data_IF_640749144451
#
_entry.id   IF_640749144451
#
_cell.length_a   1.000
_cell.length_b   1.000
_cell.length_c   1.000
_cell.angle_alpha   90.00
_cell.angle_beta   90.00
_cell.angle_gamma   90.00
#
_symmetry.space_group_name_H-M   'P 1'
#
loop_
_entity.id
_entity.type
_entity.pdbx_description
1 polymer ?
#
# COMPACT_ATOMS: atom_id res chain seq x y z
N UNK A 1 -26.12 17.60 -18.89
CA UNK A 1 -25.59 17.21 -17.78
C UNK A 1 -26.42 16.02 -16.75
N UNK A 2 -26.63 14.49 -16.96
CA UNK A 2 -24.49 14.23 -16.02
C UNK A 2 -23.88 13.35 -16.54
N UNK A 3 -22.94 13.44 -17.17
CA UNK A 3 -22.22 12.14 -17.49
C UNK A 3 -21.84 11.11 -16.30
N UNK A 4 -22.09 10.03 -15.99
CA UNK A 4 -21.72 9.30 -15.33
C UNK A 4 -20.45 8.41 -16.17
N UNK A 5 -19.14 8.73 -15.39
CA UNK A 5 -18.02 8.31 -15.94
C UNK A 5 -17.74 6.86 -14.75
N UNK A 6 -17.97 5.75 -15.35
CA UNK A 6 -17.49 4.66 -15.16
C UNK A 6 -16.29 4.64 -15.29
N UNK A 7 -15.45 4.72 -14.15
CA UNK A 7 -14.22 4.79 -14.06
C UNK A 7 -13.64 2.99 -13.83
N UNK A 8 -14.02 2.47 -14.94
CA UNK A 8 -13.44 1.29 -15.22
C UNK A 8 -12.12 1.66 -15.33
N UNK A 9 -11.20 1.20 -14.28
CA UNK A 9 -10.02 0.57 -14.11
C UNK A 9 -9.68 -0.28 -14.98
N UNK A 10 -9.90 -0.23 -16.16
CA UNK A 10 -8.90 -1.87 -17.15
C UNK A 10 -8.14 -1.34 -16.68
N UNK A 11 -7.63 -2.54 -15.88
CA UNK A 11 -6.40 -3.38 -15.86
C UNK A 11 -5.44 -4.03 -16.95
N UNK A 12 -4.75 -3.14 -17.61
CA UNK A 12 -3.98 -3.22 -18.54
C UNK A 12 -2.41 -3.84 -17.30
N UNK A 13 -2.67 -5.16 -17.63
CA UNK A 13 -1.14 -5.95 -16.47
C UNK A 13 -0.74 -5.65 -17.45
N UNK A 14 0.53 -4.50 -17.84
CA UNK A 14 1.78 -5.26 -18.81
C UNK A 14 2.30 -6.13 -17.49
N UNK A 15 1.73 -7.36 -17.77
CA UNK A 15 2.71 -8.37 -17.55
C UNK A 15 4.35 -8.31 -18.37
N UNK A 16 5.47 -7.97 -17.73
CA UNK A 16 6.64 -8.04 -18.52
C UNK A 16 6.79 -9.59 -19.15
N UNK A 17 5.97 -9.83 -20.01
CA UNK A 17 6.22 -10.37 -20.78
C UNK A 17 7.68 -10.90 -21.65
N UNK A 18 8.85 -10.27 -21.14
CA UNK A 18 9.97 -9.55 -21.66
C UNK A 18 11.39 -10.21 -20.61
N UNK A 19 11.67 -10.87 -21.19
CA UNK A 19 13.22 -11.42 -20.44
C UNK A 19 13.82 -10.21 -20.15
N UNK A 20 13.65 -10.12 -18.65
CA UNK A 20 14.65 -9.00 -18.10
C UNK A 20 16.03 -9.67 -18.18
N UNK A 21 16.95 -9.03 -19.11
CA UNK A 21 18.40 -9.21 -18.94
C UNK A 21 19.15 -8.57 -18.16
N UNK A 22 19.93 -9.05 -16.94
CA UNK A 22 20.48 -8.71 -16.23
C UNK A 22 20.07 -8.13 -14.58
N UNK A 23 20.06 -8.64 -13.71
CA UNK A 23 19.23 -8.68 -12.60
C UNK A 23 20.00 -8.17 -11.26
N UNK A 24 21.13 -7.70 -11.33
CA UNK A 24 21.67 -6.85 -9.88
C UNK A 24 20.66 -5.88 -9.88
N UNK A 25 20.14 -5.18 -10.70
CA UNK A 25 19.12 -4.21 -10.33
C UNK A 25 17.85 -4.24 -11.22
N UNK A 26 16.70 -4.53 -10.64
CA UNK A 26 15.42 -4.29 -11.40
C UNK A 26 14.23 -3.52 -11.02
N UNK A 27 13.45 -3.07 -11.79
CA UNK A 27 12.64 -1.91 -11.78
C UNK A 27 11.11 -2.51 -11.96
N UNK A 28 10.38 -2.38 -10.95
CA UNK A 28 9.01 -2.31 -11.14
C UNK A 28 8.00 -1.25 -11.34
N UNK A 29 6.69 -1.46 -12.13
CA UNK A 29 5.64 0.21 -12.02
C UNK A 29 5.18 -0.67 -10.99
N UNK A 30 4.55 0.52 -10.07
CA UNK A 30 3.27 0.32 -9.23
C UNK A 30 2.58 1.33 -9.65
N UNK A 31 1.51 0.99 -9.40
CA UNK A 31 -0.20 2.10 -9.35
C UNK A 31 -0.28 2.12 -7.84
N UNK A 32 -0.70 3.53 -7.01
CA UNK A 32 -0.79 3.88 -6.23
C UNK A 32 -1.81 4.68 -5.97
N UNK A 33 -2.89 4.65 -5.18
CA UNK A 33 -3.84 5.49 -4.77
C UNK A 33 -3.52 6.26 -3.19
N UNK A 34 -3.81 7.60 -3.61
CA UNK A 34 -3.45 8.66 -2.71
C UNK A 34 -3.44 7.47 -0.61
N UNK A 35 -2.05 7.53 -0.21
CA UNK A 35 -2.47 7.54 1.28
C UNK A 35 -2.80 8.44 2.55
N UNK A 36 -3.34 8.76 3.18
CA UNK A 36 -3.57 9.56 4.02
C UNK A 36 -3.28 9.23 5.48
N UNK A 37 -1.94 8.71 5.49
CA UNK A 37 -1.72 8.13 7.26
C UNK A 37 -1.80 9.34 8.40
N UNK A 38 -2.22 10.58 7.40
CA UNK A 38 -2.83 11.63 8.85
C UNK A 38 -3.87 12.15 9.77
N UNK A 39 -3.54 12.48 11.02
CA UNK A 39 -4.40 12.41 12.03
C UNK A 39 -4.61 14.00 12.08
N UNK A 40 -5.74 14.23 11.00
CA UNK A 40 -6.69 15.97 11.25
C UNK A 40 -7.96 15.82 11.73
N UNK A 41 -8.42 14.90 12.92
CA UNK A 41 -10.01 14.45 13.57
C UNK A 41 -9.63 15.27 14.65
N UNK A 42 -10.77 15.79 15.32
CA UNK A 42 -11.36 16.48 16.02
C UNK A 42 -11.63 16.17 17.39
N UNK A 43 -11.62 15.94 18.62
CA UNK A 43 -12.00 15.54 19.77
C UNK A 43 -12.76 14.30 19.77
N UNK A 44 -14.14 13.58 19.94
CA UNK A 44 -14.75 12.37 20.13
C UNK A 44 -13.94 11.67 18.85
N UNK A 45 -14.04 12.15 17.11
CA UNK A 45 -13.74 11.35 16.48
C UNK A 45 -12.18 11.11 16.57
N UNK A 46 -11.44 11.66 16.91
CA UNK A 46 -9.97 11.39 16.67
C UNK A 46 -9.94 10.17 18.12
N UNK A 47 -10.35 9.93 19.42
CA UNK A 47 -10.38 9.16 20.19
C UNK A 47 -10.99 7.61 19.69
N UNK A 48 -11.94 8.12 19.28
CA UNK A 48 -12.88 6.40 18.59
C UNK A 48 -12.76 6.10 17.42
N UNK A 49 -12.00 6.97 16.70
CA UNK A 49 -10.81 6.57 15.36
C UNK A 49 -9.47 5.81 15.80
N UNK A 50 -9.29 6.08 16.56
CA UNK A 50 -7.52 5.66 16.91
C UNK A 50 -6.59 6.31 16.03
N UNK A 51 -6.54 7.47 15.83
CA UNK A 51 -6.02 8.03 14.31
C UNK A 51 -6.16 7.54 13.19
N UNK A 52 -7.68 7.24 12.77
CA UNK A 52 -7.76 6.82 11.44
C UNK A 52 -7.25 5.66 11.37
N UNK A 53 -7.24 4.21 12.69
CA UNK A 53 -7.57 3.09 12.36
C UNK A 53 -8.32 2.21 12.25
N UNK A 54 -9.61 2.90 12.74
CA UNK A 54 -11.04 2.26 13.04
C UNK A 54 -12.10 3.36 12.47
N UNK A 55 -12.95 3.10 11.83
CA UNK A 55 -14.07 3.98 11.33
C UNK A 55 -15.56 3.43 12.08
N UNK A 56 -16.23 3.91 11.58
CA UNK A 56 -18.04 3.80 12.26
C UNK A 56 -18.85 3.84 11.11
N UNK A 57 -19.92 3.63 10.75
CA UNK A 57 -20.91 3.61 10.33
C UNK A 57 -21.29 5.03 10.47
N UNK A 58 -21.64 6.07 8.86
CA UNK A 58 -21.89 7.53 9.18
C UNK A 58 -20.60 8.13 9.39
N UNK A 59 -19.69 8.09 9.35
CA UNK A 59 -18.42 8.56 9.98
C UNK A 59 -18.31 10.01 9.43
N UNK A 60 -18.53 9.84 7.94
CA UNK A 60 -18.12 11.03 7.23
C UNK A 60 -19.99 11.59 6.62
N UNK A 61 -20.87 11.48 7.42
CA UNK A 61 -22.75 11.77 7.36
C UNK A 61 -23.17 12.14 8.20
N UNK A 62 -23.13 11.33 9.44
CA UNK A 62 -24.07 12.13 10.77
C UNK A 62 -23.08 11.43 11.25
N UNK A 63 -21.97 11.91 12.39
CA UNK A 63 -20.92 11.32 13.47
C UNK A 63 -21.75 11.09 14.22
N UNK A 64 -21.67 9.86 14.81
CA UNK A 64 -22.10 10.08 16.87
C UNK A 64 -20.85 9.08 17.61
N UNK A 65 -20.95 9.74 18.31
CA UNK A 65 -19.74 9.35 19.58
C UNK A 65 -20.57 8.18 19.74
N UNK A 66 -21.71 8.01 20.33
CA UNK A 66 -22.53 6.91 20.72
C UNK A 66 -22.75 5.31 20.25
N UNK A 67 -22.62 5.69 18.86
CA UNK A 67 -22.90 4.94 17.64
C UNK A 67 -21.79 3.72 18.08
N UNK A 68 -22.74 2.49 18.03
CA UNK A 68 -21.19 1.47 17.64
C UNK A 68 -21.57 1.03 16.32
N UNK A 69 -20.36 -0.58 16.48
CA UNK A 69 -20.24 -1.09 14.86
C UNK A 69 -19.11 -0.67 14.53
N UNK A 70 -17.97 -1.05 15.56
CA UNK A 70 -16.62 -0.18 14.41
C UNK A 70 -16.03 -1.19 13.72
N UNK A 71 -15.55 -0.91 12.34
CA UNK A 71 -14.94 -1.34 11.30
C UNK A 71 -13.42 -1.27 11.31
N UNK A 72 -12.55 -1.98 10.91
CA UNK A 72 -11.17 -1.51 10.51
C UNK A 72 -11.09 -0.64 8.97
N UNK A 73 -10.23 0.69 9.01
CA UNK A 73 -10.25 0.44 7.45
C UNK A 73 -8.72 0.10 7.09
N UNK A 74 -8.14 0.97 5.85
CA UNK A 74 -6.64 0.81 5.12
C UNK A 74 -5.80 0.94 6.31
N UNK A 75 -5.60 1.77 6.64
CA UNK A 75 -4.29 2.45 7.61
C UNK A 75 -3.89 1.19 8.59
N UNK A 76 -5.47 0.79 9.47
CA UNK A 76 -4.96 -0.69 9.94
C UNK A 76 -4.56 -1.68 9.18
N UNK A 77 -4.91 -1.65 7.88
CA UNK A 77 -4.75 -3.42 7.35
C UNK A 77 -3.12 -3.20 7.18
N UNK A 78 -2.95 -2.15 6.98
CA UNK A 78 -1.10 -1.77 6.37
C UNK A 78 -0.70 -2.22 7.97
N UNK A 79 -0.89 -1.48 9.21
CA UNK A 79 -0.17 -1.92 10.12
C UNK A 79 0.09 -3.42 10.80
N UNK A 80 -1.37 -3.78 10.42
CA UNK A 80 -1.54 -5.28 10.74
C UNK A 80 -0.49 -6.04 9.55
N UNK A 81 -0.38 -5.83 8.56
CA UNK A 81 0.52 -6.60 7.49
C UNK A 81 2.27 -6.30 7.89
N UNK A 82 2.30 -4.53 8.22
CA UNK A 82 3.70 -4.54 8.88
C UNK A 82 4.29 -5.31 9.94
N UNK A 83 3.33 -5.30 10.81
CA UNK A 83 3.66 -6.35 12.47
C UNK A 83 3.57 -7.87 11.77
N UNK A 84 2.87 -7.92 11.31
CA UNK A 84 2.90 -10.00 10.52
C UNK A 84 3.76 -10.27 9.64
N UNK A 85 3.66 -9.38 8.46
CA UNK A 85 4.34 -9.92 7.35
C UNK A 85 5.85 -9.51 7.49
N UNK A 86 6.19 -7.82 7.86
CA UNK A 86 7.61 -7.26 7.65
C UNK A 86 8.58 -7.55 8.52
N UNK A 87 8.30 -9.23 8.60
CA UNK A 87 9.71 -9.66 9.53
C UNK A 87 11.02 -9.81 8.74
N UNK A 88 12.03 -10.22 9.67
CA UNK A 88 13.70 -10.64 9.62
C UNK A 88 14.56 -9.31 9.40
N UNK A 89 15.12 -8.76 8.71
CA UNK A 89 15.57 -7.80 9.17
C UNK A 89 15.83 -6.80 7.74
N UNK A 90 15.86 -5.40 8.39
CA UNK A 90 15.55 -4.25 7.65
C UNK A 90 16.73 -4.07 6.44
N UNK A 91 16.26 -3.12 5.30
CA UNK A 91 17.61 -3.06 4.25
C UNK A 91 17.14 -1.83 3.82
N UNK A 92 18.12 -1.22 3.55
CA UNK A 92 18.17 0.29 3.32
C UNK A 92 17.43 0.35 2.28
N UNK A 93 16.49 1.71 2.13
CA UNK A 93 15.47 2.43 1.24
C UNK A 93 16.19 3.86 1.00
N UNK A 94 15.59 4.21 0.08
CA UNK A 94 15.55 5.79 -0.42
C UNK A 94 14.93 6.42 -1.01
N UNK A 95 14.05 7.69 -0.46
CA UNK A 95 12.51 7.87 -1.50
C UNK A 95 12.73 8.50 -2.79
N UNK A 96 11.69 8.53 -3.90
CA UNK A 96 11.84 8.90 -5.05
C UNK A 96 11.92 10.90 -4.63
N UNK A 97 12.84 11.47 -5.96
CA UNK A 97 13.56 12.19 -6.12
C UNK A 97 12.51 13.53 -5.46
N UNK A 98 11.39 13.31 -6.02
CA UNK A 98 10.18 14.21 -5.58
C UNK A 98 9.98 14.17 -3.98
N UNK A 99 10.28 13.17 -3.35
CA UNK A 99 9.99 12.72 -2.19
C UNK A 99 8.33 12.49 -1.56
N UNK A 100 8.06 12.03 -2.73
CA UNK A 100 6.15 11.55 -2.91
C UNK A 100 6.25 9.70 -2.74
N UNK A 101 6.86 8.94 -3.28
CA UNK A 101 6.95 7.83 -2.47
C UNK A 101 8.05 7.58 -1.57
N UNK A 102 7.96 6.79 -0.43
CA UNK A 102 8.99 6.25 0.82
C UNK A 102 8.47 4.73 0.34
N UNK A 103 9.52 4.20 0.74
CA UNK A 103 9.53 2.60 0.78
C UNK A 103 9.85 1.86 2.05
N UNK A 104 9.94 1.13 2.52
CA UNK A 104 10.07 0.26 4.03
C UNK A 104 10.53 -1.41 3.74
N UNK A 105 11.28 -1.77 3.51
CA UNK A 105 11.89 -2.98 3.34
C UNK A 105 12.50 -3.87 3.99
N UNK A 106 12.28 -5.04 4.17
CA UNK A 106 12.59 -6.14 4.70
C UNK A 106 13.02 -7.60 4.37
N UNK A 107 13.72 -8.50 4.69
CA UNK A 107 14.35 -9.78 4.25
C UNK A 107 14.04 -10.66 5.44
N UNK A 108 12.82 -11.65 4.90
CA UNK A 108 12.58 -12.74 5.69
C UNK A 108 13.27 -13.84 5.96
N UNK A 109 13.13 -14.77 7.03
CA UNK A 109 13.93 -16.07 6.74
C UNK A 109 13.17 -17.14 6.23
N UNK A 110 11.49 -16.28 5.55
CA UNK A 110 11.20 -17.45 4.98
C UNK A 110 11.35 -17.37 3.73
N UNK A 111 12.75 -16.96 2.75
CA UNK A 111 12.85 -16.74 1.69
C UNK A 111 11.94 -15.85 0.67
N UNK A 112 11.33 -14.79 1.07
CA UNK A 112 10.60 -13.58 1.03
C UNK A 112 11.41 -12.09 0.91
N UNK A 113 12.35 -11.27 0.50
CA UNK A 113 11.93 -10.11 0.83
C UNK A 113 10.68 -9.40 0.35
N UNK A 114 10.18 -8.00 1.30
CA UNK A 114 8.94 -7.53 1.62
C UNK A 114 9.26 -6.15 1.37
N UNK A 115 8.85 -5.58 0.45
CA UNK A 115 8.68 -3.86 0.09
C UNK A 115 7.14 -3.75 0.68
N UNK A 116 7.27 -2.88 1.63
CA UNK A 116 6.09 -1.91 1.69
C UNK A 116 6.06 -0.36 1.21
N UNK A 117 5.42 0.14 0.26
CA UNK A 117 5.03 1.37 -0.09
C UNK A 117 4.25 1.88 -0.20
N UNK A 118 4.56 3.07 0.09
CA UNK A 118 3.52 4.70 -0.12
C UNK A 118 3.77 5.65 -0.64
N UNK A 119 2.43 6.21 -1.39
CA UNK A 119 3.22 7.04 -1.98
C UNK A 119 1.92 8.77 -1.13
N UNK A 120 2.47 9.52 -1.27
CA UNK A 120 2.19 10.81 -0.46
C UNK A 120 1.13 11.84 -1.18
N UNK A 121 -0.29 11.52 -0.82
CA UNK A 121 -1.36 12.95 -1.45
C UNK A 121 -1.13 12.74 -3.54
N UNK A 122 -0.56 11.68 -3.91
CA UNK A 122 -0.85 11.92 -5.47
C UNK A 122 -0.60 10.28 -5.97
N UNK A 123 -2.02 10.41 -6.87
CA UNK A 123 -1.89 8.73 -7.70
C UNK A 123 -1.10 9.21 -9.31
N UNK A 124 -0.75 7.92 -9.18
CA UNK A 124 -0.15 7.85 -10.62
C UNK A 124 0.36 6.41 -10.46
N UNK A 125 1.39 6.44 -11.57
CA UNK A 125 2.09 5.19 -12.34
C UNK A 125 4.05 5.50 -11.21
N UNK A 126 4.59 4.47 -10.44
CA UNK A 126 5.82 5.00 -9.99
C UNK A 126 6.09 3.73 -10.03
N UNK A 127 8.24 4.51 -10.00
CA UNK A 127 8.60 3.21 -10.25
C UNK A 127 9.56 2.51 -8.78
N UNK A 128 9.72 1.25 -8.57
CA UNK A 128 10.63 0.45 -7.77
C UNK A 128 11.48 0.20 -8.54
N UNK A 129 13.18 0.78 -7.90
CA UNK A 129 13.79 -0.10 -8.30
C UNK A 129 14.66 -1.28 -6.57
N UNK A 130 14.71 -2.09 -6.84
CA UNK A 130 15.57 -3.03 -6.35
C UNK A 130 17.21 -3.38 -6.63
N UNK A 131 17.63 -3.11 -5.69
CA UNK A 131 19.58 -3.04 -5.91
C UNK A 131 19.91 -4.19 -5.37
N UNK A 132 21.10 -4.78 -5.72
CA UNK A 132 21.95 -5.75 -4.94
C UNK A 132 21.56 -7.41 -4.77
N UNK A 133 20.45 -7.78 -5.30
CA UNK A 133 19.21 -8.95 -5.43
C UNK A 133 20.15 -10.06 -5.06
N UNK A 134 21.79 -9.92 -5.99
CA UNK A 134 22.29 -11.18 -5.67
C UNK A 134 22.93 -10.63 -4.08
N UNK A 135 22.77 -10.05 -2.93
CA UNK A 135 23.02 -10.48 -1.54
C UNK A 135 22.43 -11.41 -0.92
N UNK A 136 21.19 -11.47 -1.40
CA UNK A 136 20.19 -12.03 -0.91
C UNK A 136 20.23 -13.73 -1.55
N UNK A 137 21.11 -14.11 -2.02
CA UNK A 137 21.39 -15.48 -2.61
C UNK A 137 20.65 -15.62 -3.84
N UNK A 138 20.21 -14.52 -4.22
CA UNK A 138 19.73 -14.65 -5.97
C UNK A 138 20.14 -15.39 -6.88
N UNK A 139 19.91 -15.79 -8.04
CA UNK A 139 20.83 -16.11 -9.22
C UNK A 139 20.99 -14.42 -10.11
N UNK A 140 22.10 -14.38 -9.80
CA UNK A 140 22.44 -12.77 -11.11
C UNK A 140 22.00 -12.58 -12.42
N UNK A 141 20.95 -13.89 -12.98
CA UNK A 141 20.26 -14.03 -13.88
C UNK A 141 19.40 -14.91 -13.83
N UNK A 142 18.42 -14.02 -14.69
CA UNK A 142 16.79 -15.58 -14.76
C UNK A 142 15.35 -14.77 -13.72
N UNK A 143 14.04 -15.00 -13.80
CA UNK A 143 13.22 -14.59 -13.19
C UNK A 143 13.11 -14.34 -11.73
N UNK A 144 12.39 -12.78 -11.30
CA UNK A 144 12.18 -12.76 -10.43
C UNK A 144 10.69 -13.31 -10.71
N UNK A 145 10.09 -13.95 -9.15
CA UNK A 145 8.68 -13.78 -9.07
C UNK A 145 7.86 -12.99 -7.84
N UNK A 146 7.36 -11.72 -8.46
CA UNK A 146 6.55 -10.30 -7.85
C UNK A 146 5.43 -11.16 -7.18
N UNK A 147 4.57 -11.07 -6.17
CA UNK A 147 3.31 -11.25 -5.70
C UNK A 147 3.44 -9.76 -4.83
N UNK A 148 1.93 -8.98 -5.44
CA UNK A 148 1.35 -7.78 -5.04
C UNK A 148 0.34 -7.66 -3.97
N UNK A 149 0.10 -6.91 -3.01
CA UNK A 149 -0.87 -6.66 -1.88
C UNK A 149 -1.45 -5.29 -2.26
N UNK A 150 -2.80 -5.06 -2.27
CA UNK A 150 -2.88 -3.66 -1.95
C UNK A 150 -4.01 -3.75 -0.75
N UNK A 151 -3.99 -2.23 -0.55
CA UNK A 151 -4.81 -1.97 0.66
C UNK A 151 -5.79 -0.83 0.33
N UNK A 152 -7.01 -1.05 -0.49
CA UNK A 152 -7.62 -0.26 -1.13
C UNK A 152 -8.79 0.37 -0.35
N UNK A 153 -8.66 1.63 -0.40
CA UNK A 153 -9.87 2.28 0.38
C UNK A 153 -10.91 3.14 -0.78
N UNK A 154 -12.24 2.00 -0.51
CA UNK A 154 -13.10 2.54 -1.38
C UNK A 154 -14.17 3.80 -1.44
N UNK A 155 -13.72 4.55 -0.61
CA UNK A 155 -14.64 5.67 -0.04
C UNK A 155 -13.77 7.36 -0.16
N UNK A 156 -14.66 7.97 -0.94
CA UNK A 156 -13.94 9.49 -1.50
C UNK A 156 -12.96 9.77 -0.17
N UNK A 157 -13.33 9.53 1.20
CA UNK A 157 -12.49 9.75 2.03
C UNK A 157 -11.60 8.34 2.73
N UNK A 158 -10.96 8.46 2.28
CA UNK A 158 -10.05 6.98 3.00
C UNK A 158 -9.54 7.14 4.32
N UNK A 159 -10.32 8.21 5.27
CA UNK A 159 -9.92 7.97 6.37
C UNK A 159 -11.17 6.94 7.02
N UNK A 160 -12.12 6.92 6.51
CA UNK A 160 -13.49 6.50 6.65
C UNK A 160 -14.14 4.47 6.05
N UNK A 161 -13.51 4.48 4.98
CA UNK A 161 -13.44 3.72 4.51
C UNK A 161 -13.05 1.97 4.50
N UNK A 162 -14.63 1.63 5.14
CA UNK A 162 -14.24 -0.41 5.63
C UNK A 162 -13.21 -0.89 4.83
N UNK A 163 -12.20 -1.66 4.99
CA UNK A 163 -10.81 -2.94 4.56
C UNK A 163 -11.33 -3.51 5.40
N UNK A 164 -11.50 -4.67 5.25
CA UNK A 164 -11.48 -6.03 6.26
C UNK A 164 -10.16 -6.61 6.05
N UNK A 165 -9.17 -7.29 4.56
CA UNK A 165 -8.20 -7.51 4.45
C UNK A 165 -7.67 -6.77 3.27
N UNK A 166 -6.33 -7.07 3.14
CA UNK A 166 -5.43 -7.04 1.73
C UNK A 166 -6.16 -7.58 0.99
N UNK A 167 -5.82 -6.53 -0.34
CA UNK A 167 -6.34 -7.47 -1.82
C UNK A 167 -5.18 -7.68 -1.86
N UNK A 168 -5.37 -9.22 -2.99
CA UNK A 168 -4.35 -9.58 -3.72
C UNK A 168 -4.58 -9.61 -5.06
N UNK A 169 -3.21 -9.16 -5.67
CA UNK A 169 -3.50 -8.57 -7.16
C UNK A 169 -2.22 -9.25 -7.64
N UNK A 170 -2.14 -10.24 -7.66
CA UNK A 170 -1.08 -11.22 -8.72
C UNK A 170 0.48 -10.93 -7.88
#
# INVERSE_FOLDING_TARGET
>A
MRSSLLAQCLMITASLVGRVLKRDSMTAVVNFFNNTGTNWLNSYALHDFMASLLSKPDATSDYSATAAGYFTNGVYQVYKYYYQNMTGYRVGTAPSTDLKLEAYATVGNDGYARVLVGVRIEEGTWQLQLNDLSALGLRTSGALNLHTWGFPVKNADVHYGEVDAPTDLG
#
